data_IF_966293000304
#
_entry.id   IF_966293000304
#
_cell.length_a   1.000
_cell.length_b   1.000
_cell.length_c   1.000
_cell.angle_alpha   90.00
_cell.angle_beta   90.00
_cell.angle_gamma   90.00
#
_symmetry.space_group_name_H-M   'P 1'
#
loop_
_entity.id
_entity.type
_entity.pdbx_description
1 polymer ?
#
# COMPACT_ATOMS: atom_id res chain seq x y z
N UNK A 1 53.57 -31.86 -23.22
CA UNK A 1 53.94 -30.69 -22.63
C UNK A 1 53.72 -31.26 -21.23
N UNK A 2 54.29 -31.75 -19.97
CA UNK A 2 54.12 -31.96 -18.35
C UNK A 2 53.50 -30.60 -17.90
N UNK A 3 52.61 -30.62 -17.24
CA UNK A 3 51.90 -29.48 -16.77
C UNK A 3 52.40 -29.49 -15.23
N UNK A 4 53.08 -28.29 -14.93
CA UNK A 4 53.30 -28.32 -14.10
C UNK A 4 52.14 -27.61 -12.44
N UNK A 5 52.81 -27.60 -11.22
CA UNK A 5 51.60 -27.37 -10.70
C UNK A 5 51.61 -26.17 -10.54
N UNK A 6 53.01 -25.36 -11.10
CA UNK A 6 52.90 -23.59 -10.62
C UNK A 6 52.20 -23.42 -12.23
N UNK A 7 52.32 -23.53 -13.12
CA UNK A 7 51.70 -23.65 -14.20
C UNK A 7 50.07 -23.75 -14.27
N UNK A 8 49.72 -24.66 -13.54
CA UNK A 8 48.18 -24.34 -12.99
C UNK A 8 47.77 -23.57 -11.88
N UNK A 9 48.33 -23.10 -11.25
CA UNK A 9 48.36 -21.97 -10.23
C UNK A 9 48.41 -20.64 -11.03
N UNK A 10 49.42 -20.27 -11.71
CA UNK A 10 49.21 -19.27 -12.72
C UNK A 10 48.40 -19.04 -13.52
N UNK A 11 47.76 -20.24 -14.52
CA UNK A 11 46.83 -20.26 -15.39
C UNK A 11 45.52 -19.87 -14.63
N UNK A 12 44.99 -20.66 -13.50
CA UNK A 12 44.08 -20.27 -12.58
C UNK A 12 43.75 -18.79 -12.59
N UNK A 13 44.89 -18.22 -12.20
CA UNK A 13 45.25 -17.04 -11.36
C UNK A 13 44.91 -15.98 -12.47
N UNK A 14 45.24 -16.37 -13.71
CA UNK A 14 45.33 -15.32 -14.89
C UNK A 14 44.08 -15.29 -15.71
N UNK A 15 43.53 -16.56 -15.33
CA UNK A 15 41.59 -17.03 -15.34
C UNK A 15 40.45 -16.13 -15.02
N UNK A 16 40.89 -16.37 -13.66
CA UNK A 16 40.47 -15.65 -12.35
C UNK A 16 40.21 -14.05 -12.80
N UNK A 17 41.74 -13.32 -12.76
CA UNK A 17 41.95 -11.77 -12.70
C UNK A 17 41.16 -11.26 -14.01
N UNK A 18 41.39 -12.25 -15.59
CA UNK A 18 40.45 -11.58 -16.72
C UNK A 18 39.19 -11.47 -16.72
N UNK A 19 38.29 -12.92 -15.39
CA UNK A 19 37.14 -12.48 -15.38
C UNK A 19 36.98 -11.88 -14.43
N UNK A 20 37.63 -11.35 -14.03
CA UNK A 20 36.92 -10.17 -12.58
C UNK A 20 37.56 -8.93 -13.57
N UNK A 21 38.47 -9.12 -14.63
CA UNK A 21 38.65 -7.52 -14.93
C UNK A 21 37.61 -7.15 -16.15
N UNK A 22 37.21 -8.43 -16.88
CA UNK A 22 35.99 -8.60 -18.11
C UNK A 22 34.70 -8.53 -17.53
N UNK A 23 34.46 -9.14 -16.26
CA UNK A 23 32.87 -8.72 -15.97
C UNK A 23 32.52 -7.37 -14.80
N UNK A 24 33.84 -7.17 -14.58
CA UNK A 24 33.53 -6.26 -13.24
C UNK A 24 34.07 -4.99 -13.90
N UNK A 25 35.52 -4.96 -13.77
CA UNK A 25 36.08 -3.53 -13.86
C UNK A 25 35.69 -2.88 -15.64
N UNK A 26 35.64 -3.89 -16.78
CA UNK A 26 35.64 -3.53 -18.13
C UNK A 26 34.37 -2.58 -18.15
N UNK A 27 32.95 -3.00 -17.64
CA UNK A 27 32.13 -2.77 -17.76
C UNK A 27 31.98 -1.25 -16.64
N UNK A 28 32.18 -1.03 -15.28
CA UNK A 28 32.57 0.13 -14.83
C UNK A 28 33.01 0.94 -15.48
N UNK A 29 34.20 0.42 -16.20
CA UNK A 29 35.21 1.82 -16.55
C UNK A 29 34.20 1.95 -18.04
N UNK A 30 33.94 1.32 -19.03
CA UNK A 30 32.84 1.57 -20.46
C UNK A 30 31.68 2.06 -20.32
N UNK A 31 30.63 1.58 -18.80
CA UNK A 31 29.31 1.78 -18.96
C UNK A 31 28.90 2.98 -18.42
N UNK A 32 29.83 3.28 -17.29
CA UNK A 32 29.45 4.52 -16.24
C UNK A 32 28.32 4.43 -15.60
N UNK A 33 28.18 5.06 -14.58
CA UNK A 33 26.97 4.91 -13.70
C UNK A 33 26.21 6.62 -14.63
N UNK A 34 25.24 5.97 -15.37
CA UNK A 34 23.91 6.56 -16.32
C UNK A 34 23.27 6.87 -15.18
N UNK A 35 22.57 8.15 -14.44
CA UNK A 35 21.04 8.10 -14.17
C UNK A 35 19.78 8.21 -15.03
N UNK A 36 18.96 7.38 -14.40
CA UNK A 36 17.50 7.48 -15.38
C UNK A 36 17.29 8.54 -14.85
N UNK A 37 15.88 8.83 -16.06
CA UNK A 37 15.14 9.82 -16.09
C UNK A 37 14.28 10.22 -14.57
N UNK A 38 14.09 8.81 -13.81
CA UNK A 38 13.52 9.42 -12.18
C UNK A 38 14.55 9.70 -11.52
N UNK A 39 15.75 9.48 -11.58
CA UNK A 39 16.67 9.79 -10.37
C UNK A 39 16.94 11.13 -10.26
N UNK A 40 17.25 10.93 -8.55
CA UNK A 40 18.14 12.41 -7.82
C UNK A 40 18.90 11.62 -6.76
N UNK A 41 19.78 12.87 -6.63
CA UNK A 41 20.51 12.31 -5.06
C UNK A 41 19.95 12.36 -4.28
N UNK A 42 20.11 11.07 -3.02
CA UNK A 42 19.42 11.67 -1.34
C UNK A 42 19.78 12.66 -0.82
N UNK A 43 19.12 13.23 0.10
CA UNK A 43 19.32 13.76 0.84
C UNK A 43 20.37 12.95 2.39
N UNK A 44 20.56 13.84 2.86
CA UNK A 44 21.12 13.46 4.12
C UNK A 44 20.78 12.31 5.15
N UNK A 45 18.97 12.86 5.26
CA UNK A 45 18.14 11.77 5.62
C UNK A 45 17.87 10.73 4.87
N UNK A 46 18.03 10.72 4.21
CA UNK A 46 17.69 9.41 3.12
C UNK A 46 18.51 8.57 3.30
N UNK A 47 19.67 9.10 2.79
CA UNK A 47 21.04 8.58 2.95
C UNK A 47 21.04 7.78 4.36
N UNK A 48 20.90 8.43 5.55
CA UNK A 48 20.25 7.72 6.87
C UNK A 48 19.69 6.55 7.00
N UNK A 49 18.52 6.94 6.37
CA UNK A 49 17.35 5.75 6.24
C UNK A 49 17.89 4.17 5.41
N UNK A 50 19.05 4.55 4.57
CA UNK A 50 18.81 3.28 3.65
C UNK A 50 20.41 3.07 4.62
N UNK A 51 21.14 3.33 5.31
CA UNK A 51 21.86 2.80 6.26
C UNK A 51 21.05 2.04 7.40
N UNK A 52 20.31 2.35 7.48
CA UNK A 52 18.78 1.53 8.66
C UNK A 52 18.45 0.54 7.60
N UNK A 53 17.98 0.62 6.86
CA UNK A 53 17.53 0.01 6.08
C UNK A 53 18.11 -2.05 5.98
N UNK A 54 19.90 -1.25 5.54
CA UNK A 54 20.81 -2.03 5.33
C UNK A 54 21.30 -2.96 6.65
N UNK A 55 21.44 -1.99 7.47
CA UNK A 55 21.91 -2.45 8.82
C UNK A 55 20.75 -3.30 9.74
N UNK A 56 19.15 -3.08 9.35
CA UNK A 56 18.12 -4.03 9.91
C UNK A 56 17.92 -5.13 8.89
N UNK A 57 18.61 -5.46 7.49
CA UNK A 57 18.47 -6.27 6.71
C UNK A 57 16.88 -6.07 6.26
N UNK A 58 16.02 -5.03 5.55
CA UNK A 58 14.82 -5.06 5.35
C UNK A 58 14.72 -5.87 3.98
N UNK A 59 16.16 -5.88 3.41
CA UNK A 59 16.27 -6.48 2.05
C UNK A 59 16.34 -8.21 1.86
N UNK A 60 15.94 -8.57 3.67
CA UNK A 60 15.79 -9.88 3.00
C UNK A 60 14.50 -10.13 2.81
N UNK A 61 13.32 -8.94 3.16
CA UNK A 61 11.69 -9.60 2.97
C UNK A 61 11.39 -8.68 1.81
N UNK A 62 11.96 -7.76 1.67
CA UNK A 62 11.89 -6.72 0.41
C UNK A 62 12.59 -6.51 -0.51
N UNK A 63 11.62 -6.77 -1.58
CA UNK A 63 12.96 -6.08 -2.80
C UNK A 63 12.27 -4.46 -3.37
N UNK A 64 13.69 -4.17 -4.21
CA UNK A 64 13.86 -2.53 -4.54
C UNK A 64 13.96 -2.93 -5.92
N UNK A 65 13.53 -3.77 -7.07
CA UNK A 65 13.64 -3.83 -7.80
C UNK A 65 12.51 -4.77 -8.94
N UNK A 66 11.42 -3.79 -10.01
CA UNK A 66 10.50 -4.21 -10.22
C UNK A 66 11.16 -5.14 -11.65
N UNK A 67 10.59 -6.11 -12.39
CA UNK A 67 10.94 -6.63 -13.67
C UNK A 67 9.88 -7.12 -14.47
N UNK A 68 10.22 -6.92 -15.61
CA UNK A 68 9.25 -7.42 -16.81
C UNK A 68 8.19 -7.91 -16.47
N UNK A 69 8.65 -9.57 -15.45
CA UNK A 69 7.91 -10.48 -15.12
C UNK A 69 6.81 -9.43 -14.14
N UNK A 70 6.85 -8.97 -13.56
CA UNK A 70 6.26 -8.20 -12.12
C UNK A 70 5.17 -7.52 -12.75
N UNK A 71 5.43 -7.11 -13.76
CA UNK A 71 4.25 -5.74 -14.31
C UNK A 71 3.03 -6.46 -14.17
N UNK A 72 3.01 -7.79 -14.31
CA UNK A 72 1.25 -7.91 -14.18
C UNK A 72 0.93 -8.07 -12.78
N UNK A 73 1.55 -7.55 -11.71
CA UNK A 73 1.37 -7.89 -10.55
C UNK A 73 1.43 -5.90 -10.17
N UNK A 74 1.05 -5.05 -10.76
CA UNK A 74 0.56 -3.51 -10.05
C UNK A 74 1.86 -2.69 -10.61
N UNK A 75 3.35 -3.12 -10.95
CA UNK A 75 4.40 -2.34 -10.91
C UNK A 75 3.93 -1.05 -12.35
N UNK A 76 4.33 0.33 -11.79
CA UNK A 76 3.85 1.23 -12.62
C UNK A 76 4.99 1.55 -13.61
N UNK A 77 6.35 0.93 -13.36
CA UNK A 77 7.38 1.34 -13.79
C UNK A 77 8.54 -0.01 -14.00
N UNK A 78 9.16 -0.41 -14.90
CA UNK A 78 10.17 -1.28 -14.80
C UNK A 78 11.48 -0.76 -14.75
N UNK A 79 12.57 -1.22 -13.52
CA UNK A 79 13.64 -0.72 -12.63
C UNK A 79 14.41 -0.92 -13.39
N UNK A 80 15.12 0.42 -13.95
CA UNK A 80 16.43 0.59 -14.59
C UNK A 80 17.49 0.40 -13.57
N UNK A 81 18.53 0.22 -14.36
CA UNK A 81 20.11 0.30 -13.56
C UNK A 81 20.32 1.85 -13.13
N UNK A 82 19.68 2.89 -14.16
CA UNK A 82 20.32 4.03 -13.68
C UNK A 82 19.07 4.90 -12.10
N UNK A 83 18.32 3.75 -12.03
CA UNK A 83 17.52 3.94 -11.03
C UNK A 83 18.30 4.18 -9.29
N UNK A 84 19.44 3.30 -9.77
CA UNK A 84 20.31 3.18 -8.27
C UNK A 84 22.12 3.98 -8.53
N UNK A 85 21.87 4.93 -9.31
CA UNK A 85 23.22 5.18 -9.08
C UNK A 85 23.27 5.81 -7.98
N UNK A 86 24.64 5.55 -7.60
CA UNK A 86 25.09 6.26 -6.32
C UNK A 86 24.65 5.15 -5.02
N UNK A 87 23.42 3.92 -5.18
CA UNK A 87 23.81 3.61 -3.87
C UNK A 87 24.60 2.95 -3.52
N UNK A 88 25.10 2.27 -2.11
CA UNK A 88 26.29 2.18 -1.98
C UNK A 88 26.05 1.23 -0.40
N UNK A 89 25.83 -0.24 -0.68
CA UNK A 89 25.59 -0.70 -1.35
C UNK A 89 24.28 -0.85 -1.87
N UNK A 90 23.89 -1.31 -3.19
CA UNK A 90 22.77 -1.23 -4.02
C UNK A 90 21.79 -2.73 -3.93
N UNK A 91 21.05 -2.45 -2.67
CA UNK A 91 20.27 -3.77 -1.80
C UNK A 91 19.07 -4.01 -3.23
N UNK A 92 18.81 -4.51 -3.75
CA UNK A 92 17.68 -4.50 -4.83
C UNK A 92 17.03 -5.78 -3.97
N UNK A 93 17.16 -6.80 -3.43
CA UNK A 93 16.83 -7.97 -2.54
C UNK A 93 16.07 -8.89 -4.07
N UNK A 94 15.83 -10.06 -3.40
CA UNK A 94 15.05 -10.94 -4.27
C UNK A 94 14.09 -11.67 -3.80
N UNK A 95 13.78 -11.36 -2.63
CA UNK A 95 12.92 -12.09 -1.84
C UNK A 95 11.49 -10.87 -1.54
N UNK A 96 10.10 -11.53 -1.89
CA UNK A 96 8.90 -10.79 -1.64
C UNK A 96 8.03 -11.22 -0.27
N UNK A 97 8.52 -11.76 0.77
CA UNK A 97 7.48 -11.87 1.82
C UNK A 97 6.97 -10.85 2.15
N UNK A 98 7.28 -9.12 2.12
CA UNK A 98 7.00 -8.11 1.56
C UNK A 98 6.54 -7.90 0.39
N UNK A 99 6.29 -6.52 0.53
CA UNK A 99 5.96 -6.07 -0.68
C UNK A 99 7.52 -5.54 -1.52
N UNK A 100 7.39 -5.09 -2.59
CA UNK A 100 8.42 -4.13 -3.66
C UNK A 100 8.38 -3.03 -3.28
N UNK A 101 9.60 -2.63 -2.93
CA UNK A 101 9.97 -1.05 -2.18
C UNK A 101 10.49 0.10 -3.61
N UNK A 102 10.17 -0.26 -4.07
CA UNK A 102 10.92 0.45 -5.36
C UNK A 102 10.19 1.76 -5.69
N UNK A 103 8.75 1.76 -5.59
CA UNK A 103 8.21 2.42 -6.11
C UNK A 103 6.83 3.33 -4.50
N UNK A 104 7.56 2.87 -3.84
CA UNK A 104 6.47 3.20 -2.61
C UNK A 104 6.48 4.72 -2.03
N UNK A 105 7.35 5.64 -2.71
CA UNK A 105 7.23 6.91 -2.46
C UNK A 105 5.93 7.64 -2.49
N UNK A 106 5.49 8.37 -1.51
CA UNK A 106 3.80 8.97 -1.69
C UNK A 106 2.67 8.01 -1.43
N UNK A 107 2.94 6.81 -1.67
CA UNK A 107 1.83 6.04 -1.71
C UNK A 107 1.08 5.78 -0.13
N UNK A 108 2.04 6.09 0.76
CA UNK A 108 1.18 6.61 2.00
C UNK A 108 2.26 7.95 2.57
N UNK A 109 1.20 8.53 3.54
CA UNK A 109 2.21 10.10 4.33
C UNK A 109 2.93 9.16 4.93
N UNK A 110 3.43 10.39 5.94
CA UNK A 110 4.92 9.97 6.48
C UNK A 110 4.34 9.17 7.88
N UNK A 111 3.15 9.57 8.84
CA UNK A 111 2.16 9.27 9.79
C UNK A 111 1.66 8.02 9.46
N UNK A 112 1.62 7.33 8.24
CA UNK A 112 1.65 5.71 8.00
C UNK A 112 2.65 5.10 8.50
N UNK A 113 3.60 5.52 7.87
CA UNK A 113 4.67 5.04 7.77
C UNK A 113 5.48 5.19 9.59
N UNK A 114 5.18 5.87 9.98
CA UNK A 114 5.53 5.71 11.49
C UNK A 114 4.53 5.12 12.26
N UNK A 115 3.60 5.25 12.28
CA UNK A 115 2.62 3.91 12.51
C UNK A 115 2.81 2.65 12.17
N UNK A 116 3.18 2.17 10.94
CA UNK A 116 3.37 0.76 10.55
C UNK A 116 4.93 0.56 10.84
N UNK A 117 5.93 0.80 11.10
CA UNK A 117 7.15 0.79 11.53
C UNK A 117 7.47 0.67 13.06
N UNK A 118 5.77 1.31 13.71
CA UNK A 118 6.34 0.83 15.08
C UNK A 118 5.78 -0.48 15.32
N UNK A 119 4.75 -0.65 14.93
CA UNK A 119 4.07 -1.77 14.81
C UNK A 119 3.74 -2.27 13.63
N UNK A 120 3.78 -2.81 12.18
CA UNK A 120 3.24 -3.33 11.32
C UNK A 120 1.45 -3.38 11.62
N UNK A 121 1.36 -4.08 12.40
CA UNK A 121 -0.18 -4.80 12.61
C UNK A 121 -1.07 -3.26 12.85
N UNK A 122 -0.23 -2.28 13.46
CA UNK A 122 -1.24 -1.54 13.37
C UNK A 122 -1.92 -0.85 11.94
N UNK A 123 -1.22 -0.83 11.11
CA UNK A 123 -1.83 -0.27 9.84
C UNK A 123 -2.38 -1.76 9.15
N UNK A 124 -1.55 -2.88 8.84
CA UNK A 124 -1.61 -4.41 8.41
C UNK A 124 -1.91 -5.44 9.55
N UNK A 125 -3.18 -5.54 10.24
CA UNK A 125 -3.33 -6.54 10.84
C UNK A 125 -2.49 -8.07 11.12
N UNK A 126 -2.42 -8.27 9.72
CA UNK A 126 -2.26 -9.29 9.58
C UNK A 126 -0.40 -9.44 8.68
N UNK A 127 0.29 -8.60 9.30
CA UNK A 127 1.15 -8.34 8.86
C UNK A 127 2.47 -9.42 9.40
N UNK A 128 3.54 -9.75 9.16
CA UNK A 128 4.71 -10.49 9.09
C UNK A 128 5.82 -10.14 9.74
N UNK A 129 6.25 -8.79 9.54
CA UNK A 129 6.67 -7.99 9.44
C UNK A 129 6.88 -7.63 10.88
N UNK A 130 8.02 -7.45 11.86
CA UNK A 130 8.67 -7.96 12.98
C UNK A 130 8.28 -5.93 12.93
N UNK A 131 8.07 -5.66 14.48
CA UNK A 131 7.91 -4.25 14.95
C UNK A 131 9.58 -3.59 15.30
N UNK A 132 9.36 -2.19 14.90
CA UNK A 132 10.80 -1.72 14.70
C UNK A 132 10.54 -0.27 15.73
N UNK A 133 9.87 -0.22 16.64
CA UNK A 133 9.86 0.48 17.16
C UNK A 133 11.24 0.94 18.70
N UNK A 134 12.01 -0.05 18.58
CA UNK A 134 13.51 -0.42 19.09
C UNK A 134 13.99 0.62 18.38
N UNK A 135 13.58 0.95 16.77
CA UNK A 135 15.21 2.25 16.80
C UNK A 135 15.03 3.78 17.60
N UNK A 136 13.50 3.93 17.75
CA UNK A 136 13.12 5.09 18.26
C UNK A 136 12.96 6.39 17.00
N UNK A 137 11.70 7.41 17.73
CA UNK A 137 11.42 8.12 16.79
C UNK A 137 12.23 8.27 15.32
N UNK A 138 13.63 9.05 15.64
CA UNK A 138 14.27 10.04 14.49
C UNK A 138 15.06 8.74 13.56
N UNK A 139 14.67 7.86 14.50
CA UNK A 139 15.57 6.45 13.20
C UNK A 139 14.31 6.54 12.53
N UNK A 140 13.19 5.98 12.82
CA UNK A 140 11.79 5.69 12.24
C UNK A 140 11.92 6.68 10.86
N UNK A 141 11.71 7.92 10.89
CA UNK A 141 11.96 9.15 10.52
C UNK A 141 12.55 9.42 9.02
N UNK A 142 13.95 8.91 9.58
CA UNK A 142 15.00 8.65 8.99
C UNK A 142 14.54 7.41 8.10
N UNK A 143 14.40 6.83 8.31
CA UNK A 143 13.54 4.98 7.16
C UNK A 143 12.50 5.62 6.79
N UNK A 144 11.93 6.24 7.60
CA UNK A 144 10.39 6.86 6.08
C UNK A 144 11.15 7.74 5.09
N UNK A 145 11.65 8.46 5.32
CA UNK A 145 12.27 9.42 4.28
C UNK A 145 13.20 8.95 3.23
N UNK A 146 13.91 7.51 3.31
CA UNK A 146 14.52 6.93 2.73
C UNK A 146 13.64 5.78 1.86
N UNK A 147 12.31 5.51 2.48
CA UNK A 147 11.40 4.53 1.70
C UNK A 147 10.53 5.66 0.92
N UNK A 148 10.49 6.73 1.30
CA UNK A 148 9.51 7.97 0.67
C UNK A 148 10.31 8.07 -0.83
N UNK A 149 11.72 8.13 -0.61
CA UNK A 149 12.56 8.48 -1.82
C UNK A 149 12.22 7.33 -3.14
N UNK A 150 11.80 6.01 -2.64
CA UNK A 150 11.91 4.95 -3.93
C UNK A 150 10.73 5.71 -4.95
N UNK A 151 11.28 5.58 -6.14
CA UNK A 151 10.27 6.07 -7.05
C UNK A 151 10.83 7.43 -7.65
N UNK A 152 12.21 8.03 -6.83
CA UNK A 152 12.67 9.08 -7.30
C UNK A 152 11.64 10.27 -7.29
N UNK A 153 12.31 11.00 -8.71
CA UNK A 153 11.65 12.50 -8.65
C UNK A 153 9.99 12.25 -9.04
N UNK A 154 9.61 10.70 -9.41
CA UNK A 154 8.19 10.32 -9.78
C UNK A 154 7.63 10.41 -8.17
N UNK A 155 8.11 9.79 -7.33
CA UNK A 155 7.76 9.61 -6.26
C UNK A 155 7.61 10.94 -5.46
N UNK A 156 8.89 11.80 -5.57
CA UNK A 156 8.31 12.98 -4.94
C UNK A 156 7.21 13.97 -5.11
N UNK A 157 6.54 13.92 -6.75
CA UNK A 157 5.35 14.28 -6.95
C UNK A 157 4.33 13.78 -6.48
N UNK A 158 4.42 12.67 -6.16
CA UNK A 158 3.34 11.42 -5.13
C UNK A 158 3.65 12.15 -3.00
N UNK A 159 4.61 12.68 -2.96
CA UNK A 159 4.57 12.97 -1.38
C UNK A 159 4.59 14.10 -1.61
N UNK A 160 5.07 15.02 -2.57
CA UNK A 160 4.84 16.46 -2.83
C UNK A 160 2.65 16.16 -2.73
N UNK A 161 2.08 15.98 -3.55
CA UNK A 161 0.90 16.22 -3.21
C UNK A 161 0.06 15.30 -2.22
N UNK A 162 0.81 14.45 -1.37
CA UNK A 162 0.23 14.72 0.18
C UNK A 162 0.45 15.41 0.99
N UNK A 163 1.49 16.12 1.25
CA UNK A 163 1.93 17.02 1.75
C UNK A 163 0.76 18.74 1.87
N UNK A 164 0.51 18.60 0.27
CA UNK A 164 -0.37 19.80 -0.73
C UNK A 164 -1.65 19.51 0.30
N UNK A 165 -2.29 18.30 0.75
CA UNK A 165 -3.89 17.79 0.72
C UNK A 165 -4.22 17.92 1.74
N UNK A 166 -2.78 17.45 3.04
CA UNK A 166 -2.81 17.27 4.32
C UNK A 166 -2.85 18.00 5.34
N UNK A 167 -2.73 19.61 5.16
CA UNK A 167 -3.28 20.72 5.80
C UNK A 167 -5.03 20.51 6.03
N UNK A 168 -5.92 21.02 4.60
CA UNK A 168 -6.84 20.65 3.92
C UNK A 168 -7.60 19.95 4.80
N UNK A 169 -7.35 18.22 4.73
CA UNK A 169 -7.79 17.41 5.38
C UNK A 169 -8.11 17.16 6.63
N UNK A 170 -6.97 18.01 7.30
CA UNK A 170 -6.94 17.97 9.16
C UNK A 170 -7.56 19.49 9.28
N UNK A 171 -7.67 20.34 8.79
CA UNK A 171 -8.88 21.11 8.98
C UNK A 171 -10.28 21.03 8.95
N UNK A 172 -10.33 20.02 7.71
CA UNK A 172 -11.72 20.14 7.56
C UNK A 172 -12.12 18.73 9.00
N UNK A 173 -11.27 17.87 9.32
CA UNK A 173 -11.34 17.16 10.44
C UNK A 173 -11.78 17.71 11.45
N UNK A 174 -10.61 19.13 11.63
CA UNK A 174 -10.92 20.30 13.06
C UNK A 174 -12.08 20.72 12.80
N UNK A 175 -12.37 20.82 12.04
CA UNK A 175 -14.05 21.57 12.02
C UNK A 175 -15.18 20.99 12.11
N UNK A 176 -15.28 19.69 12.88
CA UNK A 176 -16.28 18.97 12.79
C UNK A 176 -16.66 17.69 11.96
N UNK A 177 -17.32 17.12 12.28
CA UNK A 177 -18.28 15.86 11.17
C UNK A 177 -18.50 16.49 10.05
N UNK A 178 -19.40 17.69 10.20
CA UNK A 178 -20.40 17.95 9.16
C UNK A 178 -19.06 18.47 8.39
N UNK A 179 -18.25 19.26 8.64
CA UNK A 179 -17.09 19.61 7.36
C UNK A 179 -16.45 18.77 6.94
N UNK A 180 -15.89 17.50 7.58
CA UNK A 180 -15.14 16.49 7.08
C UNK A 180 -15.99 15.47 5.99
N UNK A 181 -17.32 15.62 6.50
CA UNK A 181 -18.40 14.30 6.03
C UNK A 181 -18.05 15.56 4.24
N UNK A 182 -18.32 16.87 4.47
CA UNK A 182 -18.39 17.63 2.80
C UNK A 182 -17.19 17.74 2.42
N UNK A 183 -15.96 17.28 3.03
CA UNK A 183 -14.62 17.68 2.33
C UNK A 183 -14.68 16.30 1.79
N UNK A 184 -15.07 15.14 2.47
CA UNK A 184 -14.25 13.77 2.02
C UNK A 184 -15.59 13.43 1.25
N UNK A 185 -16.28 13.83 0.90
CA UNK A 185 -17.60 13.84 -0.53
C UNK A 185 -17.18 14.62 -1.44
N UNK A 186 -16.99 15.69 -1.60
CA UNK A 186 -15.85 16.47 -3.08
C UNK A 186 -14.70 15.96 -3.41
N UNK A 187 -14.27 15.17 -2.91
CA UNK A 187 -13.13 14.46 -3.32
C UNK A 187 -13.41 12.90 -3.93
N UNK A 188 -14.63 12.72 -4.31
CA UNK A 188 -15.21 11.76 -4.81
C UNK A 188 -16.18 12.51 -6.20
N UNK A 189 -15.12 12.16 -7.10
CA UNK A 189 -16.07 12.24 -8.31
C UNK A 189 -17.31 12.36 -8.49
N UNK A 190 -18.11 13.07 -9.39
CA UNK A 190 -19.61 13.23 -9.17
C UNK A 190 -20.27 11.75 -9.35
N UNK A 191 -19.59 11.07 -10.54
CA UNK A 191 -20.23 10.06 -10.87
C UNK A 191 -20.36 8.66 -10.06
N UNK A 192 -19.33 9.02 -8.93
CA UNK A 192 -19.50 7.85 -7.81
C UNK A 192 -20.58 8.49 -7.07
N UNK A 193 -20.99 9.51 -6.62
CA UNK A 193 -21.61 10.15 -5.35
C UNK A 193 -22.81 9.57 -5.21
N UNK A 194 -23.58 9.23 -6.67
CA UNK A 194 -25.04 9.01 -6.47
C UNK A 194 -25.18 6.99 -6.71
N UNK A 195 -24.18 6.36 -6.57
CA UNK A 195 -23.99 5.22 -7.20
C UNK A 195 -24.26 4.21 -6.30
N UNK A 196 -25.47 3.60 -6.05
CA UNK A 196 -25.27 2.50 -5.05
C UNK A 196 -24.41 1.84 -4.79
N UNK A 197 -24.63 0.67 -4.27
CA UNK A 197 -23.65 -0.67 -3.86
C UNK A 197 -24.45 -1.67 -4.93
N UNK A 198 -23.98 -1.92 -6.44
CA UNK A 198 -24.47 -2.90 -7.02
C UNK A 198 -24.76 -4.37 -6.39
N UNK A 199 -24.49 -4.88 -5.63
CA UNK A 199 -24.57 -6.14 -4.29
C UNK A 199 -25.24 -5.71 -3.35
N UNK A 200 -26.65 -6.52 -2.98
CA UNK A 200 -27.09 -6.49 -2.15
C UNK A 200 -26.37 -6.72 -0.70
N UNK A 201 -26.63 -6.27 0.19
CA UNK A 201 -26.15 -6.46 1.36
C UNK A 201 -26.52 -7.67 2.24
N UNK A 202 -26.90 -8.71 1.57
CA UNK A 202 -27.29 -10.58 2.32
C UNK A 202 -25.94 -10.45 3.21
N UNK A 203 -26.45 -11.75 4.14
CA UNK A 203 -25.69 -11.76 5.51
C UNK A 203 -24.51 -12.56 5.19
N UNK A 204 -24.18 -13.12 4.01
CA UNK A 204 -23.06 -14.16 3.58
C UNK A 204 -22.32 -12.66 3.00
N UNK A 205 -22.69 -11.14 2.44
CA UNK A 205 -22.16 -10.38 1.80
C UNK A 205 -20.85 -9.73 3.34
N UNK A 206 -22.08 -9.75 4.47
CA UNK A 206 -21.66 -9.16 5.03
C UNK A 206 -20.98 -9.82 5.99
N UNK A 207 -20.27 -11.13 5.90
CA UNK A 207 -19.19 -11.66 6.75
C UNK A 207 -18.44 -12.02 5.86
N UNK A 208 -18.09 -11.82 4.82
CA UNK A 208 -17.39 -11.71 3.56
C UNK A 208 -16.42 -10.11 3.90
N UNK A 209 -17.49 -9.16 3.79
CA UNK A 209 -17.29 -7.32 4.02
C UNK A 209 -16.28 -7.88 5.42
N UNK A 210 -17.14 -8.53 6.57
CA UNK A 210 -16.35 -8.52 7.94
C UNK A 210 -14.94 -8.35 7.97
N UNK A 211 -14.75 -10.22 7.24
CA UNK A 211 -13.72 -10.30 7.39
C UNK A 211 -12.40 -9.41 6.81
N UNK A 212 -13.02 -9.08 5.41
CA UNK A 212 -11.95 -7.92 4.55
C UNK A 212 -11.83 -6.31 5.77
N UNK A 213 -12.71 -6.19 6.98
CA UNK A 213 -12.31 -5.42 7.50
C UNK A 213 -11.53 -5.89 8.35
N UNK A 214 -11.60 -6.88 8.97
CA UNK A 214 -10.77 -7.12 10.04
C UNK A 214 -9.46 -7.41 9.94
N UNK A 215 -8.96 -7.92 8.51
CA UNK A 215 -8.04 -8.41 7.81
C UNK A 215 -7.03 -6.63 6.89
N UNK A 216 -7.78 -5.75 7.23
CA UNK A 216 -7.26 -4.76 6.28
C UNK A 216 -7.63 -3.34 6.90
N UNK A 217 -8.55 -3.09 7.57
CA UNK A 217 -9.00 -1.78 8.11
C UNK A 217 -8.77 -1.36 9.75
N UNK A 218 -8.93 -2.47 10.62
CA UNK A 218 -9.55 -2.15 12.06
C UNK A 218 -8.28 -1.69 12.65
N UNK A 219 -7.39 -1.90 12.27
CA UNK A 219 -6.11 -1.27 12.65
C UNK A 219 -6.04 -0.06 12.57
N UNK A 220 -6.82 1.00 11.81
CA UNK A 220 -6.80 2.12 11.98
C UNK A 220 -8.16 2.69 12.49
N UNK A 221 -9.28 1.98 11.59
CA UNK A 221 -10.73 2.25 11.90
C UNK A 221 -11.65 1.75 13.51
N UNK A 222 -10.57 0.98 14.04
CA UNK A 222 -11.07 -0.06 15.31
C UNK A 222 -12.31 -1.13 15.38
N UNK A 223 -12.42 -1.76 15.90
CA UNK A 223 -13.10 -3.07 15.42
C UNK A 223 -14.91 -2.45 15.49
N UNK A 224 -15.18 -1.48 16.36
CA UNK A 224 -16.45 -1.05 16.42
C UNK A 224 -16.52 0.48 15.27
N UNK A 225 -15.74 0.18 14.22
CA UNK A 225 -15.61 1.38 13.13
C UNK A 225 -15.51 2.78 13.89
N UNK A 226 -15.18 3.20 15.09
CA UNK A 226 -14.64 4.86 15.99
C UNK A 226 -13.94 5.53 15.52
N UNK A 227 -12.96 4.69 14.49
CA UNK A 227 -11.35 5.51 14.03
C UNK A 227 -10.78 5.50 15.21
N UNK A 228 -10.90 4.82 16.64
CA UNK A 228 -9.63 4.39 17.43
C UNK A 228 -8.84 3.06 17.32
N UNK A 229 -8.79 2.46 16.45
CA UNK A 229 -7.80 1.41 15.98
C UNK A 229 -6.47 1.88 16.60
N UNK A 230 -5.15 1.06 16.96
CA UNK A 230 -4.36 1.36 17.14
C UNK A 230 -3.04 2.14 16.31
N UNK A 231 -3.84 2.18 15.42
CA UNK A 231 -2.62 3.12 14.37
C UNK A 231 -3.22 4.68 14.66
N UNK A 232 -4.45 4.89 14.89
CA UNK A 232 -4.97 6.03 14.76
C UNK A 232 -4.19 7.64 15.81
N UNK A 233 -4.07 6.94 16.77
CA UNK A 233 -2.57 8.13 17.75
C UNK A 233 -1.73 8.61 16.93
N UNK A 234 -1.12 7.87 15.59
CA UNK A 234 0.50 8.36 14.94
C UNK A 234 -0.48 9.21 13.69
N UNK A 235 -1.72 9.19 13.20
CA UNK A 235 -2.33 9.66 11.78
C UNK A 235 -3.00 11.29 12.61
N UNK A 236 -2.41 11.86 11.40
CA UNK A 236 -3.44 13.31 11.44
C UNK A 236 -3.98 13.56 9.89
N UNK A 237 -5.12 13.85 9.92
CA UNK A 237 -6.47 13.69 10.52
C UNK A 237 -6.74 12.00 11.31
N UNK A 238 -6.57 11.40 12.39
CA UNK A 238 -7.10 10.66 12.77
C UNK A 238 -8.18 9.93 11.74
N UNK A 239 -8.17 8.24 11.36
CA UNK A 239 -9.33 7.63 11.19
C UNK A 239 -11.08 8.00 11.05
N UNK A 240 -11.44 8.35 10.37
CA UNK A 240 -12.95 8.37 10.21
C UNK A 240 -13.21 7.60 10.84
N UNK A 241 -14.35 8.04 12.22
CA UNK A 241 -15.42 7.43 13.10
C UNK A 241 -16.80 7.19 12.32
N UNK A 242 -17.03 6.24 11.57
CA UNK A 242 -18.27 5.49 10.84
C UNK A 242 -19.50 6.14 11.93
N UNK A 243 -19.79 5.70 12.87
CA UNK A 243 -20.67 5.60 13.85
C UNK A 243 -20.79 6.77 14.24
N UNK A 244 -20.14 8.12 14.01
CA UNK A 244 -20.67 9.82 13.65
C UNK A 244 -21.76 10.19 12.72
N UNK A 245 -21.93 9.19 11.61
CA UNK A 245 -22.89 9.31 10.45
C UNK A 245 -24.39 8.35 10.72
N UNK A 246 -24.28 7.83 11.82
CA UNK A 246 -25.64 7.07 12.46
C UNK A 246 -26.77 8.12 12.50
N UNK A 247 -27.87 8.28 11.79
CA UNK A 247 -29.02 9.11 12.01
C UNK A 247 -28.40 10.00 10.97
N UNK A 248 -27.80 10.61 10.33
CA UNK A 248 -26.86 12.04 9.54
C UNK A 248 -27.12 11.61 8.14
N UNK A 249 -27.43 10.40 7.79
CA UNK A 249 -27.64 10.17 6.48
C UNK A 249 -29.07 10.30 5.73
N UNK A 250 -29.46 11.64 4.69
CA UNK A 250 -30.35 12.01 4.52
C UNK A 250 -31.27 10.73 3.37
N UNK A 251 -32.39 10.29 3.07
CA UNK A 251 -33.18 9.76 2.66
C UNK A 251 -32.79 9.88 1.37
N UNK A 252 -32.41 8.69 0.71
CA UNK A 252 -31.68 8.56 -0.95
C UNK A 252 -30.63 8.61 -1.24
N UNK A 253 -29.82 8.94 -0.17
CA UNK A 253 -28.11 8.70 -0.26
C UNK A 253 -27.56 8.03 -0.39
N UNK A 254 -26.80 7.54 -1.23
CA UNK A 254 -26.22 6.18 -1.31
C UNK A 254 -24.22 6.25 -0.73
N UNK A 255 -24.09 5.22 0.04
CA UNK A 255 -23.10 5.32 0.60
C UNK A 255 -21.95 4.52 -0.75
N UNK A 256 -22.36 3.36 -0.75
CA UNK A 256 -21.58 2.56 -1.96
C UNK A 256 -20.63 2.71 -2.65
N UNK A 257 -20.53 3.95 -3.75
CA UNK A 257 -20.14 4.56 -4.45
C UNK A 257 -19.05 4.59 -3.91
N UNK A 258 -19.28 6.03 -2.63
CA UNK A 258 -18.32 7.04 -1.99
C UNK A 258 -17.37 6.06 -1.38
N UNK A 259 -18.10 5.01 -0.56
CA UNK A 259 -16.93 3.99 -0.18
C UNK A 259 -15.89 3.27 -0.97
N UNK A 260 -16.59 2.83 -1.97
CA UNK A 260 -15.93 1.96 -2.95
C UNK A 260 -14.65 2.90 -3.43
N UNK A 261 -15.29 4.24 -4.49
CA UNK A 261 -14.15 4.92 -4.96
C UNK A 261 -13.21 5.23 -3.56
N UNK A 262 -13.03 5.68 -2.21
CA UNK A 262 -12.29 5.90 -1.56
C UNK A 262 -11.99 4.55 -1.13
N UNK A 263 -12.12 3.34 -1.22
CA UNK A 263 -11.38 1.79 -0.41
C UNK A 263 -10.35 2.05 -1.79
N UNK A 264 -10.37 2.11 -2.81
CA UNK A 264 -10.19 1.33 -4.39
C UNK A 264 -8.75 2.80 -3.96
N UNK A 265 -9.30 4.16 -4.10
CA UNK A 265 -8.00 4.93 -4.39
C UNK A 265 -7.38 5.32 -3.37
N UNK A 266 -7.85 5.23 -2.15
CA UNK A 266 -7.34 5.93 -0.97
C UNK A 266 -8.53 7.52 -0.56
N UNK A 267 -7.30 8.42 0.21
CA UNK A 267 -7.39 9.91 0.26
C UNK A 267 -6.50 10.56 0.58
N UNK A 268 -6.09 11.02 -0.42
CA UNK A 268 -4.91 11.92 -0.19
C UNK A 268 -4.71 12.58 0.93
N UNK A 269 -3.73 13.40 1.23
CA UNK A 269 -3.60 13.74 2.59
C UNK A 269 -4.21 12.94 4.01
N UNK A 270 -4.51 12.12 4.04
CA UNK A 270 -4.67 11.65 5.24
C UNK A 270 -4.11 10.13 4.92
N UNK A 271 -3.92 9.38 6.39
CA UNK A 271 -3.10 8.05 6.55
C UNK A 271 -4.33 7.02 5.89
N UNK A 272 -5.45 7.02 5.36
CA UNK A 272 -5.96 6.18 4.49
C UNK A 272 -5.67 5.66 3.06
N UNK A 273 -5.05 4.61 2.73
CA UNK A 273 -4.40 3.90 1.55
C UNK A 273 -5.29 3.66 0.78
N UNK A 274 -5.10 3.42 -0.95
CA UNK A 274 -5.41 2.44 -1.66
C UNK A 274 -5.55 0.96 -1.24
N UNK A 275 -6.45 0.34 -2.14
CA UNK A 275 -6.66 -1.18 -2.02
C UNK A 275 -6.75 -1.57 -3.20
N UNK A 276 -6.69 -1.09 -4.56
CA UNK A 276 -6.68 -1.31 -5.77
C UNK A 276 -5.89 -2.43 -6.13
N UNK A 277 -4.28 -2.88 -5.63
CA UNK A 277 -3.39 -4.05 -5.48
C UNK A 277 -3.96 -5.12 -4.55
N UNK A 278 -4.77 -5.15 -4.00
CA UNK A 278 -4.54 -5.87 -3.24
C UNK A 278 -6.26 -6.71 -2.78
N UNK A 279 -7.28 -5.75 -3.18
CA UNK A 279 -8.61 -6.21 -3.10
C UNK A 279 -9.13 -6.29 -4.58
N UNK A 280 -9.63 -7.20 -4.56
CA UNK A 280 -10.38 -7.65 -5.94
C UNK A 280 -11.95 -6.32 -5.71
N UNK A 281 -12.49 -6.19 -6.43
CA UNK A 281 -13.57 -5.12 -6.79
C UNK A 281 -15.03 -5.46 -5.89
N UNK A 282 -14.80 -7.10 -5.97
CA UNK A 282 -16.05 -7.55 -5.45
C UNK A 282 -15.93 -7.37 -3.63
N UNK A 283 -14.96 -7.95 -3.19
CA UNK A 283 -14.72 -7.72 -1.56
C UNK A 283 -14.30 -6.33 -1.22
N UNK A 284 -14.39 -5.00 -1.80
CA UNK A 284 -14.38 -3.80 -1.68
C UNK A 284 -15.88 -3.41 -1.66
N UNK A 285 -16.34 -4.15 -2.21
CA UNK A 285 -17.88 -3.75 -2.13
C UNK A 285 -18.81 -4.07 -1.12
N UNK A 286 -18.62 -5.71 -0.78
CA UNK A 286 -18.81 -6.51 0.60
C UNK A 286 -18.49 -5.73 1.49
N UNK A 287 -17.06 -4.84 1.89
CA UNK A 287 -16.53 -4.16 2.92
C UNK A 287 -16.88 -3.22 3.02
N UNK A 288 -17.82 -2.45 1.77
CA UNK A 288 -18.36 -0.84 1.77
C UNK A 288 -19.99 -1.50 2.84
N UNK A 289 -20.80 -2.39 2.24
CA UNK A 289 -22.17 -3.16 2.52
C UNK A 289 -21.70 -3.10 4.11
N UNK A 290 -20.86 -3.60 5.03
CA UNK A 290 -20.18 -4.22 5.87
C UNK A 290 -20.01 -2.70 6.89
N UNK A 291 -19.37 -2.02 6.61
CA UNK A 291 -19.25 -0.18 7.04
C UNK A 291 -20.84 0.15 7.07
N UNK A 292 -21.42 0.51 5.61
CA UNK A 292 -22.61 1.11 6.15
C UNK A 292 -23.48 0.33 6.92
N UNK A 293 -23.53 -0.74 6.96
CA UNK A 293 -24.59 -1.78 7.60
C UNK A 293 -24.48 -1.20 9.09
N UNK A 294 -22.70 -2.40 9.15
CA UNK A 294 -22.72 -2.84 10.38
C UNK A 294 -22.46 -1.36 11.33
N UNK A 295 -21.57 0.03 11.01
CA UNK A 295 -21.00 1.01 11.82
C UNK A 295 -22.18 1.72 11.56
N UNK A 296 -22.51 2.27 10.21
CA UNK A 296 -23.54 3.25 10.14
C UNK A 296 -25.10 2.96 10.65
N UNK A 297 -25.46 2.05 10.06
CA UNK A 297 -26.10 1.46 10.33
C UNK A 297 -27.62 1.23 8.99
N UNK A 298 -27.20 1.75 7.72
CA UNK A 298 -27.61 2.11 6.64
C UNK A 298 -27.27 1.21 5.71
N UNK A 299 -28.27 0.66 5.14
CA UNK A 299 -28.00 -0.04 3.58
C UNK A 299 -28.90 0.30 2.68
N UNK A 300 -28.34 0.44 1.89
CA UNK A 300 -28.86 0.48 0.16
C UNK A 300 -29.71 -0.59 -0.01
N UNK A 301 -30.34 -1.53 0.51
CA UNK A 301 -31.02 -2.62 0.72
C UNK A 301 -32.44 -2.16 0.60
N UNK A 302 -32.75 -0.87 0.15
CA UNK A 302 -34.25 -0.61 -0.55
C UNK A 302 -33.96 -0.28 -1.69
N UNK A 303 -33.02 -0.81 -2.27
CA UNK A 303 -33.56 -0.84 -4.03
C UNK A 303 -33.15 -1.82 -4.78
N UNK A 304 -34.05 -2.26 -5.06
CA UNK A 304 -34.17 -3.67 -6.21
C UNK A 304 -32.96 -3.21 -6.82
N UNK A 305 -32.34 -3.77 -7.25
CA UNK A 305 -31.28 -3.12 -8.26
C UNK A 305 -31.88 -2.97 -9.66
N UNK A 306 -32.55 -2.01 -10.33
CA UNK A 306 -33.00 -1.99 -11.75
C UNK A 306 -31.96 -2.43 -12.31
N UNK A 307 -31.96 -4.11 -13.32
CA UNK A 307 -30.98 -4.18 -14.31
C UNK A 307 -29.92 -5.87 -13.78
N UNK A 308 -29.70 -5.14 -12.36
CA UNK A 308 -28.76 -6.22 -12.18
C UNK A 308 -29.14 -7.51 -11.63
N UNK A 309 -28.87 -8.37 -11.53
CA UNK A 309 -29.68 -9.67 -11.69
C UNK A 309 -29.38 -9.86 -10.12
N UNK A 310 -30.67 -9.82 -9.25
CA UNK A 310 -30.43 -10.47 -7.74
C UNK A 310 -29.74 -11.21 -7.65
N UNK A 311 -29.20 -12.46 -8.60
CA UNK A 311 -29.00 -13.74 -8.17
C UNK A 311 -26.77 -13.46 -8.47
N UNK A 312 -26.88 -12.54 -8.62
CA UNK A 312 -25.19 -12.36 -8.99
C UNK A 312 -25.12 -12.04 -7.99
N UNK A 313 -24.03 -13.63 -7.23
CA UNK A 313 -23.06 -13.66 -6.06
C UNK A 313 -22.09 -13.06 -6.61
N UNK A 314 -20.70 -12.64 -5.97
CA UNK A 314 -19.68 -12.16 -6.85
C UNK A 314 -18.75 -13.84 -6.47
N UNK A 315 -18.48 -13.98 -8.51
CA UNK A 315 -17.78 -15.76 -8.27
C UNK A 315 -16.44 -14.69 -7.44
N UNK A 316 -15.50 -15.38 -6.65
CA UNK A 316 -14.30 -15.44 -6.88
C UNK A 316 -13.57 -16.01 -7.40
N UNK A 317 -12.72 -15.12 -7.86
CA UNK A 317 -11.53 -15.58 -9.17
C UNK A 317 -10.64 -15.72 -8.33
N UNK A 318 -9.94 -15.91 -7.43
CA UNK A 318 -8.78 -16.35 -6.93
C UNK A 318 -8.85 -17.75 -6.88
N UNK A 319 -8.16 -18.56 -7.58
CA UNK A 319 -7.91 -20.00 -7.90
C UNK A 319 -7.68 -20.78 -6.40
N UNK A 320 -6.97 -19.71 -5.86
CA UNK A 320 -6.16 -20.46 -4.52
C UNK A 320 -7.25 -20.10 -3.04
N UNK A 321 -8.53 -19.79 -3.22
CA UNK A 321 -9.44 -19.89 -2.55
C UNK A 321 -10.86 -20.78 -2.97
N UNK A 322 -11.00 -21.30 -1.77
CA UNK A 322 -12.54 -22.62 -2.54
C UNK A 322 -13.53 -21.65 -2.18
N UNK A 323 -14.74 -21.50 -3.03
CA UNK A 323 -15.78 -20.81 -3.40
C UNK A 323 -16.32 -20.95 -2.20
N UNK A 324 -17.09 -19.82 -1.46
CA UNK A 324 -17.60 -20.25 -0.48
C UNK A 324 -18.98 -21.65 -0.40
N UNK A 325 -19.21 -22.12 0.45
CA UNK A 325 -20.13 -23.18 0.42
C UNK A 325 -21.72 -22.69 -0.26
N UNK A 326 -22.05 -23.46 -1.36
CA UNK A 326 -23.28 -23.27 -1.68
C UNK A 326 -24.28 -23.32 -0.62
N UNK A 327 -25.11 -22.15 -0.02
CA UNK A 327 -26.02 -22.33 0.95
C UNK A 327 -27.13 -23.00 0.35
N UNK A 328 -27.13 -24.23 1.31
CA UNK A 328 -28.02 -25.22 1.63
C UNK A 328 -29.28 -24.78 1.20
N UNK A 329 -30.09 -24.75 0.24
CA UNK A 329 -31.81 -24.55 -0.21
C UNK A 329 -32.39 -25.47 1.26
N UNK A 330 -32.88 -24.52 2.02
CA UNK A 330 -33.67 -25.05 2.86
C UNK A 330 -34.89 -25.58 2.32
N UNK A 331 -35.52 -27.23 2.16
CA UNK A 331 -36.42 -27.86 1.62
C UNK A 331 -37.86 -27.53 2.63
#
# INVERSE_FOLDING_TARGET
MKMTPAMLVIGGLMVFWSSVFCIIILPTMVMGEKPSASWRAWTTEEQAGHDLYVANGCSYCHSQFVRVIDWGEGAERIAQAGDYVGQRPAILGTERTGPDLSEQGGEHPDDWHLAHFTDPRFTRPRSLMPSWEFLGHDRIRALTAYVQAGGGLTADERVQRQNDWKPQAVAAHKSGTDANVAWLHDHVPEVWRPMPNPYPATAAALARGEKVFQDYCVGCHGLVGDGQGPAAKYLDPPPFNFTSLRGRLPEGKYLGGILYYQIINGITGTGMPYFKKELESAKIWDVSNYVAVSFVGYTDAGIEPRGIRASYEPQWTNPSTPPPPAEGGAR
#
